data_IF_214450549835
#
_entry.id   IF_214450549835
#
_cell.length_a   1.000
_cell.length_b   1.000
_cell.length_c   1.000
_cell.angle_alpha   90.00
_cell.angle_beta   90.00
_cell.angle_gamma   90.00
#
_symmetry.space_group_name_H-M   'P 1'
#
loop_
_entity.id
_entity.type
_entity.pdbx_description
1 polymer ?
#
# COMPACT_ATOMS: atom_id res chain seq x y z
N UNK A 1 -0.53 11.36 -16.85
CA UNK A 1 -1.67 10.56 -15.99
C UNK A 1 -1.47 9.85 -14.42
N UNK A 2 -2.32 10.70 -13.76
CA UNK A 2 -1.67 10.58 -12.36
C UNK A 2 -1.60 8.76 -12.25
N UNK A 3 -1.44 8.23 -11.56
CA UNK A 3 -1.80 7.03 -11.03
C UNK A 3 -1.85 6.84 -9.88
N UNK A 4 -3.29 6.49 -9.33
CA UNK A 4 -3.67 6.64 -7.88
C UNK A 4 -4.30 5.32 -7.85
N UNK A 5 -3.17 4.41 -6.95
CA UNK A 5 -3.21 3.27 -7.01
C UNK A 5 -1.77 2.59 -5.60
N UNK A 6 -1.97 1.64 -5.31
CA UNK A 6 -1.17 1.13 -4.25
C UNK A 6 0.07 0.30 -5.40
N UNK A 7 0.96 0.75 -4.51
CA UNK A 7 2.56 -0.15 -4.81
C UNK A 7 2.84 -1.33 -3.93
N UNK A 8 2.99 -2.04 -4.59
CA UNK A 8 3.12 -3.75 -4.06
C UNK A 8 4.98 -3.42 -3.73
N UNK A 9 5.55 -3.90 -2.39
CA UNK A 9 6.63 -3.61 -2.26
C UNK A 9 7.15 -4.41 -1.39
N UNK A 10 7.49 -5.68 -1.82
CA UNK A 10 7.61 -7.14 -0.60
C UNK A 10 9.15 -6.76 0.00
N UNK A 11 9.67 -5.21 -0.18
CA UNK A 11 11.15 -4.97 0.55
C UNK A 11 10.78 -4.14 1.93
N UNK A 12 9.90 -3.35 1.50
CA UNK A 12 9.12 -2.36 2.54
C UNK A 12 8.67 -3.58 4.06
N UNK A 13 9.29 -2.87 5.15
CA UNK A 13 8.76 -2.95 6.29
C UNK A 13 7.21 -3.22 7.00
N UNK A 14 6.84 -1.86 6.38
CA UNK A 14 5.63 -0.95 6.80
C UNK A 14 5.22 -0.71 6.10
N UNK A 15 3.57 -0.19 6.15
CA UNK A 15 3.15 0.36 4.54
C UNK A 15 3.61 2.14 5.15
N UNK A 16 4.01 2.87 3.98
CA UNK A 16 4.22 4.12 3.45
C UNK A 16 3.63 4.79 2.59
N UNK A 17 3.33 6.30 2.75
CA UNK A 17 2.68 6.85 1.68
C UNK A 17 3.34 8.42 2.05
N UNK A 18 3.31 9.45 0.91
CA UNK A 18 3.35 11.15 1.37
C UNK A 18 2.45 11.72 1.46
N UNK A 19 2.10 12.89 1.94
CA UNK A 19 0.77 13.46 2.19
C UNK A 19 0.24 14.01 0.90
N UNK A 20 1.33 14.29 -0.08
CA UNK A 20 0.56 14.79 -1.02
C UNK A 20 0.13 13.62 -2.17
N UNK A 21 0.99 12.39 -2.15
CA UNK A 21 0.19 11.41 -2.98
C UNK A 21 -1.31 11.09 -1.88
N UNK A 22 -1.22 11.39 -0.89
CA UNK A 22 -3.00 10.81 0.14
C UNK A 22 -3.97 11.99 -0.35
N UNK A 23 -3.15 13.45 -0.50
CA UNK A 23 -4.07 14.86 -0.74
C UNK A 23 -4.80 14.16 -2.50
N UNK A 24 -4.00 13.70 -3.24
CA UNK A 24 -4.30 13.44 -4.63
C UNK A 24 -5.00 11.94 -4.73
N UNK A 25 -5.00 11.46 -3.99
CA UNK A 25 -6.01 9.74 -3.61
C UNK A 25 -7.09 9.80 -3.66
N UNK A 26 -7.34 11.38 -2.34
CA UNK A 26 -8.40 11.59 -1.69
C UNK A 26 -9.13 12.55 -2.69
N UNK A 27 -8.69 13.09 -3.61
CA UNK A 27 -9.51 14.34 -4.70
C UNK A 27 -9.84 13.39 -5.37
N UNK A 28 -9.64 12.06 -5.76
CA UNK A 28 -9.77 11.29 -6.86
C UNK A 28 -10.64 10.33 -6.68
N UNK A 29 -10.95 9.92 -4.99
CA UNK A 29 -11.43 8.61 -4.25
C UNK A 29 -12.58 9.08 -3.26
N UNK A 30 -13.42 10.29 -3.53
CA UNK A 30 -14.02 11.45 -1.89
C UNK A 30 -14.78 10.05 -1.22
N UNK A 31 -15.04 9.14 -1.75
CA UNK A 31 -15.91 8.16 -1.10
C UNK A 31 -14.64 7.78 0.21
N UNK A 32 -13.76 6.81 -0.30
CA UNK A 32 -12.00 6.42 0.81
C UNK A 32 -11.89 7.28 1.57
N UNK A 33 -12.13 8.53 1.17
CA UNK A 33 -11.42 10.43 2.02
C UNK A 33 -12.39 9.93 3.23
N UNK A 34 -13.74 9.65 3.57
CA UNK A 34 -14.56 8.97 4.58
C UNK A 34 -14.10 8.20 5.19
N UNK A 35 -13.81 7.07 4.73
CA UNK A 35 -13.58 5.82 5.63
C UNK A 35 -11.68 5.96 5.96
N UNK A 36 -11.68 6.59 6.41
CA UNK A 36 -9.92 6.75 7.35
C UNK A 36 -9.86 6.67 8.67
N UNK A 37 -8.66 5.98 9.44
CA UNK A 37 -8.87 6.70 11.10
C UNK A 37 -7.11 6.98 11.31
N UNK A 38 -7.44 8.12 11.75
CA UNK A 38 -5.63 8.51 11.85
C UNK A 38 -5.56 8.30 13.77
N UNK A 39 -4.09 8.27 13.10
CA UNK A 39 -3.31 7.67 14.90
C UNK A 39 -2.14 7.90 15.09
N UNK A 40 -1.60 8.44 15.78
CA UNK A 40 -0.20 9.25 16.45
C UNK A 40 0.54 8.22 15.86
N UNK A 41 1.96 8.75 15.28
CA UNK A 41 3.15 7.64 14.99
C UNK A 41 4.15 8.36 15.18
N UNK A 42 5.40 7.46 15.37
CA UNK A 42 6.33 8.30 15.73
C UNK A 42 7.42 7.55 15.14
N UNK A 43 7.22 7.08 14.14
CA UNK A 43 7.98 5.77 13.49
C UNK A 43 8.69 7.11 12.52
N UNK A 44 9.85 6.37 12.04
CA UNK A 44 11.30 7.42 11.39
C UNK A 44 11.48 6.52 10.32
N UNK A 45 11.85 7.35 9.10
CA UNK A 45 11.87 6.32 8.12
C UNK A 45 13.09 6.75 7.37
N UNK A 46 13.90 5.90 6.69
CA UNK A 46 15.20 6.61 5.95
C UNK A 46 15.44 5.95 4.08
N UNK A 47 16.22 6.41 3.80
CA UNK A 47 16.66 6.24 2.26
C UNK A 47 15.43 6.80 1.19
N UNK A 48 14.45 7.55 1.51
CA UNK A 48 13.87 8.69 0.87
C UNK A 48 14.45 10.03 0.53
N UNK A 49 15.27 10.72 1.36
CA UNK A 49 16.05 11.60 1.01
C UNK A 49 17.80 11.81 1.81
N UNK A 50 17.54 10.54 2.11
CA UNK A 50 19.25 10.62 2.62
C UNK A 50 19.35 10.66 4.07
N UNK A 51 18.56 11.65 5.02
CA UNK A 51 18.07 11.69 5.58
C UNK A 51 17.06 10.91 6.42
N UNK A 52 16.95 10.70 7.57
CA UNK A 52 15.50 10.18 8.52
C UNK A 52 14.49 10.95 8.19
N UNK A 53 13.12 10.52 7.81
CA UNK A 53 12.13 11.33 7.97
C UNK A 53 10.65 10.70 8.68
N UNK A 54 10.55 12.12 9.96
CA UNK A 54 9.79 10.94 10.74
C UNK A 54 7.94 11.24 10.06
N UNK A 55 7.53 10.19 10.40
CA UNK A 55 6.01 9.85 10.16
C UNK A 55 4.55 11.03 10.46
N UNK A 56 4.03 10.99 10.19
CA UNK A 56 3.27 12.70 10.71
C UNK A 56 2.04 11.99 11.41
N UNK A 57 1.70 10.69 10.91
CA UNK A 57 0.59 9.89 11.50
C UNK A 57 0.29 8.87 11.48
N UNK A 58 0.22 7.67 11.71
CA UNK A 58 -0.44 6.29 11.13
C UNK A 58 -1.96 6.49 10.60
N UNK A 59 -2.22 5.68 9.59
CA UNK A 59 -3.46 6.10 8.50
C UNK A 59 -3.60 4.70 8.54
N UNK A 60 -5.23 3.94 8.57
CA UNK A 60 -6.45 3.27 8.25
C UNK A 60 -7.11 3.95 7.17
N UNK A 61 -7.15 3.25 6.07
CA UNK A 61 -7.65 4.12 4.89
C UNK A 61 -8.23 3.09 3.96
N UNK A 62 -9.99 2.75 3.97
CA UNK A 62 -10.25 1.82 2.13
C UNK A 62 -9.54 2.47 1.12
N UNK A 63 -8.81 1.73 0.48
CA UNK A 63 -8.63 1.32 -0.90
C UNK A 63 -9.14 0.52 -1.77
N UNK A 64 -9.20 0.59 -2.99
CA UNK A 64 -9.76 -0.03 -3.98
C UNK A 64 -8.51 -1.11 -4.74
N UNK A 65 -8.51 -2.10 -5.42
CA UNK A 65 -7.61 -2.61 -6.17
C UNK A 65 -8.81 -3.89 -7.18
N UNK A 66 -8.74 -2.85 -8.17
CA UNK A 66 -9.93 -3.41 -9.17
C UNK A 66 -10.95 -3.80 -8.59
N UNK A 67 -11.68 -4.70 -8.40
CA UNK A 67 -12.70 -4.89 -8.00
C UNK A 67 -13.13 -4.86 -5.84
N UNK A 68 -11.97 -4.90 -5.42
CA UNK A 68 -11.74 -5.84 -4.41
C UNK A 68 -11.35 -4.46 -3.20
N UNK A 69 -12.23 -3.84 -2.45
CA UNK A 69 -11.77 -3.05 -1.17
C UNK A 69 -11.32 -3.77 -0.16
N UNK A 70 -9.74 -2.78 0.37
CA UNK A 70 -9.00 -3.09 1.00
C UNK A 70 -8.70 -2.29 1.80
N UNK A 71 -8.24 -2.78 3.53
CA UNK A 71 -7.78 -1.63 4.45
C UNK A 71 -6.36 -1.41 4.28
N UNK A 72 -5.98 -0.30 3.56
CA UNK A 72 -4.39 -0.10 3.94
C UNK A 72 -4.28 0.41 5.28
N UNK A 73 -2.84 -0.04 5.65
CA UNK A 73 -2.10 0.92 7.18
C UNK A 73 -1.09 1.00 6.76
N UNK A 74 -0.26 2.88 7.31
CA UNK A 74 0.82 2.50 7.22
C UNK A 74 1.22 4.07 7.67
N UNK A 75 2.28 4.78 7.67
CA UNK A 75 2.42 5.69 8.02
C UNK A 75 2.72 7.16 6.90
N UNK A 76 2.34 7.87 7.09
CA UNK A 76 2.36 9.39 6.01
C UNK A 76 3.43 10.12 6.47
N UNK A 77 3.97 10.22 5.60
CA UNK A 77 5.81 11.01 5.75
C UNK A 77 4.85 12.71 4.41
N UNK A 78 5.85 13.78 5.18
CA UNK A 78 5.61 14.86 4.63
C UNK A 78 7.10 15.24 3.90
N UNK A 79 7.27 16.26 3.43
CA UNK A 79 8.54 17.12 3.38
C UNK A 79 9.31 16.24 2.28
N UNK A 80 10.12 15.81 1.78
CA UNK A 80 10.87 15.43 0.51
C UNK A 80 9.95 14.07 -0.19
N UNK A 81 9.37 13.59 0.86
CA UNK A 81 8.84 11.86 1.27
C UNK A 81 7.15 12.27 0.74
N UNK A 82 7.24 13.51 0.78
CA UNK A 82 5.49 14.06 0.12
C UNK A 82 4.77 12.97 -0.47
N UNK A 83 5.39 12.81 -2.12
CA UNK A 83 5.02 12.09 -2.91
C UNK A 83 5.43 10.61 -2.81
N UNK A 84 5.81 9.69 -1.72
CA UNK A 84 6.00 8.48 -1.87
C UNK A 84 4.75 7.71 -2.16
N UNK A 85 4.66 6.98 -2.91
CA UNK A 85 3.40 6.13 -3.25
C UNK A 85 2.98 5.01 -2.02
N UNK A 86 1.73 4.65 -2.24
CA UNK A 86 1.14 4.00 -1.07
C UNK A 86 1.60 2.61 -1.33
N UNK A 87 2.90 2.51 -0.47
CA UNK A 87 3.54 1.09 -0.34
C UNK A 87 2.75 -0.04 0.16
N UNK A 88 2.32 -1.30 0.18
CA UNK A 88 1.50 -2.43 0.63
C UNK A 88 2.89 -3.11 0.96
N UNK A 89 3.45 -3.35 2.05
CA UNK A 89 4.68 -4.33 2.49
C UNK A 89 3.77 -5.99 2.51
N UNK A 90 5.31 -6.85 2.60
CA UNK A 90 4.97 -8.18 2.28
C UNK A 90 3.72 -8.54 3.40
N UNK A 91 4.15 -7.99 4.67
CA UNK A 91 2.53 -8.85 5.57
C UNK A 91 1.18 -8.65 5.35
N UNK A 92 1.01 -7.81 4.76
CA UNK A 92 -0.52 -7.68 4.31
C UNK A 92 -0.53 -8.64 2.93
N UNK A 93 0.32 -8.38 2.15
CA UNK A 93 -0.14 -9.17 0.92
C UNK A 93 -0.19 -10.56 1.22
N UNK A 94 1.24 -11.10 2.10
CA UNK A 94 0.99 -12.49 2.78
C UNK A 94 -0.63 -12.75 3.16
N UNK A 95 -1.62 -11.49 4.27
CA UNK A 95 -2.53 -11.85 4.74
C UNK A 95 -3.73 -11.86 3.85
N UNK A 96 -3.70 -10.91 2.84
CA UNK A 96 -4.51 -11.09 1.87
C UNK A 96 -4.35 -12.56 0.57
N UNK A 97 -3.40 -12.97 0.86
CA UNK A 97 -3.20 -14.20 0.32
C UNK A 97 -3.22 -14.20 -1.14
N UNK A 98 -2.34 -13.43 -1.84
CA UNK A 98 -2.08 -12.97 -3.05
C UNK A 98 -0.70 -13.16 -3.64
N UNK A 99 -0.74 -13.64 -5.20
CA UNK A 99 0.21 -14.02 -5.99
C UNK A 99 0.84 -12.75 -6.59
N UNK A 100 1.99 -12.18 -6.60
CA UNK A 100 2.16 -11.08 -7.90
C UNK A 100 3.23 -12.23 -9.32
N UNK A 101 2.72 -11.85 -9.98
CA UNK A 101 3.57 -11.81 -11.18
C UNK A 101 3.84 -10.91 -12.33
N UNK A 102 5.43 -10.74 -12.51
CA UNK A 102 6.22 -9.44 -13.22
C UNK A 102 5.81 -10.08 -14.54
N UNK A 103 6.10 -8.26 -15.10
CA UNK A 103 6.51 -8.23 -16.27
C UNK A 103 5.78 -9.08 -17.31
N UNK A 104 4.36 -9.55 -16.97
CA UNK A 104 3.35 -10.69 -17.79
C UNK A 104 3.22 -9.71 -18.73
N UNK A 105 2.90 -8.55 -19.04
CA UNK A 105 2.29 -7.90 -20.36
C UNK A 105 3.56 -7.55 -21.22
N UNK A 106 3.39 -7.37 -22.45
CA UNK A 106 4.06 -6.61 -23.38
C UNK A 106 4.84 -5.21 -22.76
N UNK A 107 3.78 -4.39 -21.91
CA UNK A 107 4.23 -3.11 -21.83
C UNK A 107 5.02 -3.25 -20.38
N UNK A 108 5.14 -3.87 -19.93
CA UNK A 108 5.68 -4.28 -18.62
C UNK A 108 4.80 -4.76 -17.28
N UNK A 109 4.04 -4.17 -17.68
CA UNK A 109 2.94 -4.68 -16.53
C UNK A 109 2.69 -5.92 -15.49
N UNK A 110 2.77 -6.42 -14.78
CA UNK A 110 2.30 -7.50 -14.27
C UNK A 110 0.57 -7.55 -13.85
N UNK A 111 1.12 -8.87 -13.02
CA UNK A 111 -0.64 -9.04 -12.70
C UNK A 111 -0.27 -9.30 -10.59
N UNK A 112 -1.52 -9.42 -9.74
CA UNK A 112 -1.36 -9.60 -8.62
C UNK A 112 -2.76 -9.92 -8.63
N UNK A 113 -2.86 -12.08 -8.08
CA UNK A 113 -3.70 -12.55 -8.37
C UNK A 113 -4.35 -12.65 -6.85
N UNK A 114 -5.22 -12.38 -5.97
CA UNK A 114 -6.12 -12.51 -4.63
C UNK A 114 -6.51 -13.88 -4.65
N UNK A 115 -6.53 -14.77 -3.49
CA UNK A 115 -7.10 -16.00 -3.44
C UNK A 115 -8.60 -15.40 -2.49
N UNK A 116 -9.66 -15.34 -2.77
CA UNK A 116 -10.48 -15.51 -2.24
C UNK A 116 -10.95 -16.25 -1.10
N UNK A 117 -11.03 -17.71 -1.67
CA UNK A 117 -10.78 -18.78 -0.95
C UNK A 117 -10.19 -19.71 -0.33
N UNK A 118 -10.48 -20.04 0.87
CA UNK A 118 -9.53 -20.83 1.56
C UNK A 118 -8.46 -22.40 1.00
N UNK A 119 -7.82 -21.92 0.52
CA UNK A 119 -6.52 -23.27 0.35
C UNK A 119 -6.85 -24.38 0.94
N UNK A 120 -7.54 -25.46 1.02
CA UNK A 120 -7.68 -26.35 1.65
C UNK A 120 -6.10 -27.01 2.39
N UNK A 121 -5.98 -27.19 3.67
CA UNK A 121 -5.31 -27.77 4.36
C UNK A 121 -3.93 -29.15 3.79
N UNK A 122 -4.91 -29.43 3.31
CA UNK A 122 -3.69 -30.54 2.50
C UNK A 122 -2.66 -30.36 1.76
N UNK A 123 -2.77 -28.93 0.88
CA UNK A 123 -1.94 -28.38 0.18
C UNK A 123 -0.47 -28.03 1.31
N UNK A 124 -0.51 -27.97 2.94
CA UNK A 124 0.08 -27.66 3.80
C UNK A 124 1.44 -28.63 3.92
N UNK A 125 0.61 -30.08 3.44
CA UNK A 125 1.58 -31.51 3.47
C UNK A 125 2.05 -32.03 3.03
N UNK A 126 2.49 -31.36 1.87
CA UNK A 126 3.21 -31.29 0.42
C UNK A 126 4.77 -31.34 1.33
#
# INVERSE_FOLDING_TARGET
MKRLGLTWDPGAASGLAGTDTLREYDEGNPPHAAEKTWTESHARFSGISGEPTSGIGHLSQTAQVGRMKIVWQGSIIGGAGSYCPFLVPNPPMIKQRCITMHGVFENGDGLVIFFPIKISSHFNTV
#
